data_IF_584819141185
#
_entry.id   IF_584819141185
#
_cell.length_a   1.000
_cell.length_b   1.000
_cell.length_c   1.000
_cell.angle_alpha   90.00
_cell.angle_beta   90.00
_cell.angle_gamma   90.00
#
_symmetry.space_group_name_H-M   'P 1'
#
loop_
_entity.id
_entity.type
_entity.pdbx_description
1 polymer ?
#
# COMPACT_ATOMS: atom_id res chain seq x y z
N UNK A 1 -15.59 -21.54 -3.12
CA UNK A 1 -14.54 -20.15 -3.71
C UNK A 1 -14.88 -18.62 -3.18
N UNK A 2 -14.78 -18.09 -2.07
CA UNK A 2 -14.69 -16.52 -1.97
C UNK A 2 -14.20 -15.90 -2.87
N UNK A 3 -14.61 -14.37 -3.30
CA UNK A 3 -14.29 -13.83 -4.48
C UNK A 3 -13.37 -12.49 -3.47
N UNK A 4 -13.47 -12.74 -1.97
CA UNK A 4 -12.54 -11.97 -1.77
C UNK A 4 -11.40 -12.07 -1.45
N UNK A 5 -10.21 -13.18 -1.86
CA UNK A 5 -8.76 -13.73 -2.04
C UNK A 5 -8.26 -13.09 -3.02
N UNK A 6 -9.29 -12.80 -4.21
CA UNK A 6 -8.25 -12.44 -5.93
C UNK A 6 -8.31 -11.17 -5.40
N UNK A 7 -9.04 -10.42 -4.58
CA UNK A 7 -8.98 -8.50 -4.91
C UNK A 7 -7.83 -8.35 -3.47
N UNK A 8 -7.73 -9.15 -2.56
CA UNK A 8 -6.36 -9.06 -1.39
C UNK A 8 -5.48 -9.11 -2.11
N UNK A 9 -4.80 -9.99 -3.17
CA UNK A 9 -3.82 -10.44 -3.84
C UNK A 9 -3.26 -9.86 -4.71
N UNK A 10 -4.63 -8.89 -5.61
CA UNK A 10 -4.51 -7.88 -6.46
C UNK A 10 -3.81 -6.70 -5.52
N UNK A 11 -4.12 -6.65 -4.39
CA UNK A 11 -4.34 -5.24 -3.81
C UNK A 11 -2.98 -5.00 -3.43
N UNK A 12 -2.61 -6.44 -2.79
CA UNK A 12 -1.21 -7.15 -2.30
C UNK A 12 0.45 -6.47 -3.36
N UNK A 13 -0.32 -6.96 -4.28
CA UNK A 13 0.69 -7.24 -5.34
C UNK A 13 1.06 -5.50 -5.92
N UNK A 14 -0.24 -5.08 -6.67
CA UNK A 14 -0.25 -3.22 -6.60
C UNK A 14 0.78 -2.74 -5.44
N UNK A 15 0.35 -3.04 -3.84
CA UNK A 15 0.96 -2.47 -3.13
C UNK A 15 2.69 -2.39 -2.90
N UNK A 16 3.17 -3.68 -2.96
CA UNK A 16 4.70 -4.01 -3.90
C UNK A 16 5.14 -3.68 -4.68
N UNK A 17 4.63 -3.24 -6.00
CA UNK A 17 5.14 -2.58 -6.87
C UNK A 17 5.71 -1.50 -6.95
N UNK A 18 4.40 -0.72 -6.31
CA UNK A 18 4.26 0.90 -6.18
C UNK A 18 5.11 1.49 -5.04
N UNK A 19 5.37 0.29 -3.87
CA UNK A 19 6.53 0.87 -2.77
C UNK A 19 7.67 0.54 -3.39
N UNK A 20 8.46 -0.60 -4.33
CA UNK A 20 9.54 -1.00 -4.93
C UNK A 20 10.03 0.09 -5.96
N UNK A 21 9.04 1.05 -6.63
CA UNK A 21 8.97 1.98 -7.33
C UNK A 21 9.22 3.08 -6.93
N UNK A 22 9.01 3.51 -5.75
CA UNK A 22 9.54 4.96 -4.84
C UNK A 22 10.99 4.58 -3.99
N UNK A 23 11.46 3.23 -4.04
CA UNK A 23 12.42 2.71 -2.92
C UNK A 23 13.82 2.90 -3.53
N UNK A 24 14.94 3.92 -2.95
CA UNK A 24 16.00 4.02 -3.27
C UNK A 24 17.11 3.57 -2.20
N UNK A 25 17.80 2.59 -2.93
CA UNK A 25 18.07 2.00 -3.73
C UNK A 25 16.68 1.18 -3.81
N UNK A 26 15.97 0.19 -5.24
CA UNK A 26 15.10 -0.05 -5.76
C UNK A 26 15.11 -1.45 -5.24
N UNK A 27 14.24 -1.83 -4.59
CA UNK A 27 13.91 -3.64 -3.81
C UNK A 27 12.92 -4.35 -4.11
N UNK A 28 12.64 -5.19 -5.05
CA UNK A 28 11.79 -6.21 -5.47
C UNK A 28 10.96 -6.95 -4.82
N UNK A 29 9.83 -6.51 -5.44
CA UNK A 29 8.54 -6.52 -4.96
C UNK A 29 8.37 -8.09 -4.08
N UNK A 30 8.48 -8.96 -4.38
CA UNK A 30 9.04 -10.03 -3.63
C UNK A 30 9.69 -10.01 -2.77
N UNK A 31 10.83 -9.56 -2.55
CA UNK A 31 12.02 -9.29 -1.35
C UNK A 31 11.01 -8.13 0.15
N UNK A 32 10.61 -7.70 -0.87
CA UNK A 32 9.54 -6.81 0.22
C UNK A 32 8.79 -7.21 1.76
N UNK A 33 9.55 -7.51 2.54
CA UNK A 33 8.46 -7.91 4.16
C UNK A 33 7.12 -6.93 4.30
N UNK A 34 6.22 -7.31 4.17
CA UNK A 34 4.84 -6.70 4.37
C UNK A 34 4.97 -5.79 5.88
N UNK A 35 5.32 -6.87 6.58
CA UNK A 35 5.65 -6.40 8.01
C UNK A 35 6.28 -5.51 8.81
N UNK A 36 7.70 -4.94 7.79
CA UNK A 36 8.37 -4.03 8.27
C UNK A 36 7.83 -2.83 7.83
N UNK A 37 8.31 -2.02 8.89
CA UNK A 37 8.31 -0.60 8.95
C UNK A 37 9.08 0.12 8.01
N UNK A 38 8.13 0.36 6.68
CA UNK A 38 8.72 1.31 5.73
C UNK A 38 9.66 2.63 5.82
N UNK A 39 9.67 3.31 6.69
CA UNK A 39 10.16 4.29 6.94
C UNK A 39 11.79 3.71 7.33
N UNK A 40 11.64 2.86 8.63
CA UNK A 40 13.18 2.23 9.42
C UNK A 40 13.43 1.34 8.64
N UNK A 41 13.30 -0.10 7.77
CA UNK A 41 13.88 -0.60 7.09
C UNK A 41 14.07 -0.48 5.92
N UNK A 42 13.31 0.16 4.48
CA UNK A 42 13.49 0.85 3.52
C UNK A 42 14.03 2.47 3.31
N UNK A 43 14.03 3.26 4.42
CA UNK A 43 14.21 4.26 4.26
C UNK A 43 13.36 5.16 3.49
N UNK A 44 12.03 5.05 3.79
CA UNK A 44 11.17 5.75 3.02
C UNK A 44 10.92 7.10 3.82
N UNK A 45 11.19 7.76 2.53
CA UNK A 45 10.53 9.35 3.19
C UNK A 45 8.90 9.78 3.33
N UNK A 46 8.64 10.95 3.71
CA UNK A 46 7.72 11.34 3.75
C UNK A 46 6.77 11.68 2.33
N UNK A 47 7.69 12.36 1.81
CA UNK A 47 7.74 13.10 -0.05
C UNK A 47 7.16 11.04 -0.79
N UNK A 48 7.92 10.34 -0.73
CA UNK A 48 7.72 8.85 -1.38
C UNK A 48 6.95 7.94 -1.03
N UNK A 49 6.46 8.11 0.41
CA UNK A 49 5.39 7.93 1.14
C UNK A 49 4.14 8.29 0.91
N UNK A 50 4.00 9.25 0.38
CA UNK A 50 2.62 10.10 -0.32
C UNK A 50 2.65 9.67 -1.52
N UNK A 51 3.81 9.91 -2.58
CA UNK A 51 3.66 9.17 -3.88
C UNK A 51 3.02 7.54 -4.10
N UNK A 52 3.83 6.90 -3.14
CA UNK A 52 3.04 5.88 -2.92
C UNK A 52 1.98 5.52 -2.76
N UNK A 53 1.27 6.08 -1.67
CA UNK A 53 -0.08 6.17 -1.16
C UNK A 53 -1.06 6.55 -2.37
N UNK A 54 -0.58 7.79 -3.25
CA UNK A 54 -1.33 8.51 -4.27
C UNK A 54 -1.34 6.91 -5.52
N UNK A 55 -0.45 6.38 -6.13
CA UNK A 55 0.12 5.77 -6.89
C UNK A 55 -0.63 4.54 -6.53
N UNK A 56 -0.90 3.67 -5.37
CA UNK A 56 -1.38 2.50 -4.67
C UNK A 56 -3.08 2.61 -4.70
N UNK A 57 -3.62 4.08 -4.36
CA UNK A 57 -5.11 4.24 -4.36
C UNK A 57 -5.30 4.39 -5.70
N UNK A 58 -4.58 4.56 -6.48
CA UNK A 58 -5.05 4.99 -7.47
C UNK A 58 -5.28 3.46 -9.01
N UNK A 59 -3.85 3.01 -8.53
CA UNK A 59 -4.36 1.18 -8.93
C UNK A 59 -5.06 0.51 -8.70
N UNK A 60 -5.95 0.36 -7.30
CA UNK A 60 -6.85 -0.10 -6.75
C UNK A 60 -8.03 0.41 -6.60
N UNK A 61 -8.15 1.47 -7.69
CA UNK A 61 -9.71 2.31 -7.37
C UNK A 61 -10.29 2.55 -5.98
N UNK A 62 -9.00 2.81 -5.18
CA UNK A 62 -9.52 3.19 -3.95
C UNK A 62 -9.30 4.76 -3.88
N UNK A 63 -10.18 5.69 -3.36
CA UNK A 63 -10.42 7.21 -3.16
C UNK A 63 -9.27 7.53 -1.81
N UNK A 64 -8.17 7.68 -1.79
CA UNK A 64 -7.83 8.66 -0.86
C UNK A 64 -8.09 9.33 -0.10
N UNK A 65 -9.24 9.99 -0.30
CA UNK A 65 -9.97 10.85 0.93
C UNK A 65 -10.89 9.86 1.36
N UNK A 66 -10.80 8.54 1.71
CA UNK A 66 -11.16 7.62 2.31
C UNK A 66 -10.56 7.58 3.85
N UNK A 67 -9.27 7.85 3.83
CA UNK A 67 -8.25 8.24 4.85
C UNK A 67 -7.68 9.23 5.08
N UNK A 68 -8.10 9.58 6.28
CA UNK A 68 -7.44 10.80 7.28
C UNK A 68 -6.11 10.58 7.86
N UNK A 69 -5.10 12.06 7.80
CA UNK A 69 -4.20 12.29 8.10
C UNK A 69 -3.77 11.32 9.19
N UNK A 70 -4.48 11.01 10.08
CA UNK A 70 -4.09 9.87 11.12
C UNK A 70 -3.88 8.60 10.38
N UNK A 71 -4.76 8.41 9.69
CA UNK A 71 -4.55 7.14 9.40
C UNK A 71 -3.54 6.91 8.33
N UNK A 72 -3.59 7.65 7.42
CA UNK A 72 -1.85 7.70 6.73
C UNK A 72 -0.99 7.55 7.50
N UNK A 73 -0.39 8.24 8.89
CA UNK A 73 0.48 8.67 9.34
C UNK A 73 0.47 7.18 10.57
N UNK A 74 -0.71 6.36 10.37
CA UNK A 74 -0.91 4.71 11.20
C UNK A 74 -0.46 3.79 9.91
N UNK A 75 -0.26 4.28 9.04
CA UNK A 75 0.18 3.32 7.71
C UNK A 75 1.67 3.15 7.78
N UNK A 76 2.16 2.71 8.76
CA UNK A 76 3.71 2.45 8.96
C UNK A 76 4.09 0.93 7.53
N UNK A 77 3.53 0.09 7.91
CA UNK A 77 3.83 -1.44 7.24
C UNK A 77 3.16 -1.46 5.80
N UNK A 78 3.42 -2.57 4.68
CA UNK A 78 2.76 -2.81 4.22
C UNK A 78 1.75 -3.31 3.78
N UNK A 79 1.38 -4.11 5.35
CA UNK A 79 0.50 -4.95 5.41
C UNK A 79 -0.69 -3.47 6.22
N UNK A 80 -0.22 -2.87 6.71
CA UNK A 80 -1.44 -1.63 7.19
C UNK A 80 -1.95 -1.19 5.93
N UNK A 81 -1.26 -0.50 4.38
CA UNK A 81 -1.59 0.01 3.76
C UNK A 81 -2.49 -1.28 3.00
N UNK A 82 -1.72 -2.36 2.69
CA UNK A 82 -3.23 -3.18 2.26
C UNK A 82 -3.98 -3.57 2.53
N UNK A 83 -4.11 -3.58 4.29
CA UNK A 83 -5.58 -3.92 4.89
C UNK A 83 -6.39 -2.78 4.51
N UNK A 84 -5.89 -1.92 4.95
CA UNK A 84 -6.72 -0.10 4.71
C UNK A 84 -7.31 -0.11 3.24
N UNK A 85 -6.48 -1.00 2.06
CA UNK A 85 -6.70 -0.51 0.94
C UNK A 85 -8.18 -1.31 1.16
N UNK A 86 -7.98 -2.84 1.03
CA UNK A 86 -9.00 -4.25 0.99
C UNK A 86 -9.88 -3.56 2.00
N UNK A 87 -10.56 -3.04 2.59
CA UNK A 87 -11.46 -2.60 3.49
C UNK A 87 -12.36 -1.30 3.13
N UNK A 88 -11.92 -0.77 1.28
CA UNK A 88 -12.39 0.04 1.01
C UNK A 88 -12.33 -0.29 -0.42
N UNK A 89 -11.70 -1.03 -1.13
CA UNK A 89 -11.52 -1.54 -2.40
C UNK A 89 -13.18 -2.67 -2.99
N UNK A 90 -13.68 -3.05 -1.65
CA UNK A 90 -14.75 -3.87 -1.65
C UNK A 90 -16.37 -2.77 -1.60
N UNK A 91 -16.17 -1.59 -1.34
CA UNK A 91 -17.64 -1.07 -1.01
C UNK A 91 -17.56 -0.01 -2.20
N UNK A 92 -18.22 -1.12 -3.46
CA UNK A 92 -19.28 -1.11 -4.51
C UNK A 92 -20.42 -0.08 -3.85
N UNK A 93 -20.22 1.07 -4.82
CA UNK A 93 -21.37 1.92 -5.08
C UNK A 93 -22.79 0.99 -5.44
#
# INVERSE_FOLDING_TARGET
MHPDTRTDDLIESAAREQLSAVLTPEVAPEALDPDADMVAAYGLTSLNKVLFLTEVCEVTDVDLAHFTEHDLARMTTLRDVTDALTRHSGKGV
#
